data_IF_072065614261
#
_entry.id   IF_072065614261
#
_cell.length_a   1.000
_cell.length_b   1.000
_cell.length_c   1.000
_cell.angle_alpha   90.00
_cell.angle_beta   90.00
_cell.angle_gamma   90.00
#
_symmetry.space_group_name_H-M   'P 1'
#
loop_
_entity.id
_entity.type
_entity.pdbx_description
1 polymer ?
#
# COMPACT_ATOMS: atom_id res chain seq x y z
N UNK A 1 8.23 18.83 6.54
CA UNK A 1 6.96 17.71 6.55
C UNK A 1 7.33 16.26 6.22
N UNK A 2 6.88 15.54 7.17
CA UNK A 2 7.62 14.17 7.06
C UNK A 2 6.48 13.50 6.33
N UNK A 3 7.07 13.54 4.62
CA UNK A 3 6.28 12.71 3.88
C UNK A 3 6.61 11.02 4.07
N UNK A 4 5.20 10.68 4.33
CA UNK A 4 5.05 9.25 4.90
C UNK A 4 6.18 8.27 3.97
N UNK A 5 6.88 7.47 4.20
CA UNK A 5 7.85 6.99 3.68
C UNK A 5 6.91 5.49 2.53
N UNK A 6 7.38 5.67 1.33
CA UNK A 6 6.46 5.22 0.50
C UNK A 6 7.41 3.53 0.62
N UNK A 7 7.18 2.74 0.62
CA UNK A 7 7.47 1.53 0.91
C UNK A 7 7.27 0.04 -0.18
N UNK A 8 6.30 0.80 -1.28
CA UNK A 8 6.04 0.06 -2.37
C UNK A 8 5.76 1.02 -3.37
N UNK A 9 6.25 0.76 -4.53
CA UNK A 9 5.78 1.79 -5.69
C UNK A 9 5.31 0.57 -7.32
N UNK A 10 4.42 0.61 -7.58
CA UNK A 10 4.33 0.11 -8.93
C UNK A 10 5.03 0.38 -10.36
N UNK A 11 5.41 -0.42 -11.22
CA UNK A 11 6.28 -0.09 -12.64
C UNK A 11 5.58 1.12 -13.04
N UNK A 12 4.11 1.15 -13.09
CA UNK A 12 4.08 2.38 -13.57
C UNK A 12 3.60 3.74 -13.07
N UNK A 13 3.79 3.51 -11.68
CA UNK A 13 4.29 4.61 -10.73
C UNK A 13 2.17 5.35 -10.74
N UNK A 14 1.70 4.20 -10.71
CA UNK A 14 -0.11 3.86 -11.09
C UNK A 14 -0.51 4.05 -9.43
N UNK A 15 0.53 3.24 -8.48
CA UNK A 15 -0.16 2.94 -7.30
C UNK A 15 1.24 2.58 -6.43
N UNK A 16 1.38 3.13 -5.11
CA UNK A 16 1.93 3.25 -4.18
C UNK A 16 1.64 2.59 -2.71
N UNK A 17 2.45 1.99 -1.99
CA UNK A 17 1.98 1.91 -0.45
C UNK A 17 3.14 3.12 0.10
N UNK A 18 1.98 4.11 0.76
CA UNK A 18 3.27 4.96 1.95
C UNK A 18 2.94 4.13 3.53
N UNK A 19 3.64 4.45 4.14
CA UNK A 19 3.41 4.62 5.85
C UNK A 19 2.60 5.67 6.19
N UNK A 20 1.88 6.10 6.60
CA UNK A 20 1.08 7.36 7.14
C UNK A 20 1.20 6.91 9.18
N UNK A 21 2.59 7.16 9.63
CA UNK A 21 2.45 7.54 10.88
C UNK A 21 2.07 6.01 11.48
N UNK A 22 2.55 4.52 10.67
CA UNK A 22 2.42 2.93 11.48
C UNK A 22 0.98 2.61 10.84
N UNK A 23 0.41 3.10 9.73
CA UNK A 23 -0.47 3.27 8.99
C UNK A 23 -0.66 2.84 7.59
N UNK A 24 -0.41 1.89 7.36
CA UNK A 24 -0.31 1.34 5.67
C UNK A 24 -1.22 1.66 4.86
N UNK A 25 -1.43 2.65 3.46
CA UNK A 25 -2.15 2.98 2.92
C UNK A 25 -1.63 2.79 1.27
N UNK A 26 -2.32 2.04 0.55
CA UNK A 26 -2.86 1.63 -0.47
C UNK A 26 -2.89 3.32 -1.17
N UNK A 27 -2.28 3.84 -2.15
CA UNK A 27 -2.84 5.22 -2.30
C UNK A 27 -2.63 4.87 -4.19
N UNK A 28 -3.64 4.81 -5.07
CA UNK A 28 -3.99 4.92 -6.33
C UNK A 28 -3.99 5.82 -7.06
N UNK A 29 -2.96 6.60 -7.72
CA UNK A 29 -2.79 7.83 -8.51
C UNK A 29 -3.74 8.18 -9.24
N UNK A 30 -4.15 7.54 -10.37
CA UNK A 30 -5.12 7.24 -11.28
C UNK A 30 -6.35 7.35 -10.80
N UNK A 31 -6.79 7.74 -9.59
CA UNK A 31 -8.45 8.18 -8.94
C UNK A 31 -8.03 8.79 -7.84
N UNK A 32 -7.12 8.70 -7.72
CA UNK A 32 -6.57 9.08 -5.83
C UNK A 32 -6.90 9.08 -4.68
N UNK A 33 -7.47 7.36 -5.43
CA UNK A 33 -7.52 6.37 -4.00
C UNK A 33 -7.15 6.13 -3.36
N UNK A 34 -7.29 6.04 -1.87
CA UNK A 34 -6.62 5.95 -0.69
C UNK A 34 -7.15 4.89 0.02
N UNK A 35 -6.60 3.71 0.22
CA UNK A 35 -7.38 2.21 0.99
C UNK A 35 -6.38 2.08 1.89
N UNK A 36 -6.66 2.50 3.10
CA UNK A 36 -5.92 1.47 4.20
C UNK A 36 -5.82 -0.04 3.94
N UNK A 37 -4.78 -0.38 4.84
CA UNK A 37 -4.42 -1.67 4.37
C UNK A 37 -3.93 -1.89 5.67
N UNK A 38 -3.93 -1.24 7.06
CA UNK A 38 -3.66 -1.97 8.43
C UNK A 38 -2.24 -1.47 8.72
N UNK A 39 -1.87 -1.40 10.18
CA UNK A 39 -1.36 -0.47 10.93
C UNK A 39 0.21 -1.66 10.64
N UNK A 40 0.24 -2.75 9.93
CA UNK A 40 1.17 -3.76 10.21
C UNK A 40 1.21 -4.45 8.53
N UNK A 41 2.60 -4.60 8.36
CA UNK A 41 2.52 -5.40 6.91
C UNK A 41 2.02 -6.43 7.15
N UNK A 42 1.70 -7.35 8.36
CA UNK A 42 0.90 -8.17 8.20
C UNK A 42 -0.40 -8.16 7.79
N UNK A 43 -0.93 -7.41 8.30
CA UNK A 43 -2.27 -6.89 7.85
C UNK A 43 -2.65 -5.86 6.75
N UNK A 44 -1.74 -5.17 6.10
CA UNK A 44 -1.87 -5.08 4.55
C UNK A 44 -1.75 -6.08 4.05
N UNK A 45 -0.71 -6.99 4.11
CA UNK A 45 -0.59 -8.29 3.12
C UNK A 45 -1.63 -8.91 2.80
N UNK A 46 -2.57 -9.04 4.28
CA UNK A 46 -3.88 -10.17 4.42
C UNK A 46 -5.18 -8.93 3.73
N UNK A 47 -5.01 -7.46 3.98
CA UNK A 47 -6.36 -7.00 3.20
C UNK A 47 -5.95 -7.09 1.68
N UNK A 48 -4.73 -6.69 1.21
CA UNK A 48 -4.13 -6.97 -0.10
C UNK A 48 -4.76 -8.03 -0.73
N UNK A 49 -4.55 -9.29 -0.15
CA UNK A 49 -5.19 -10.90 -0.85
C UNK A 49 -6.56 -10.69 -1.04
N UNK A 50 -7.15 -10.46 0.66
CA UNK A 50 -9.05 -10.09 0.28
C UNK A 50 -9.38 -9.35 -0.64
N UNK A 51 -8.83 -8.52 -1.18
CA UNK A 51 -9.20 -7.36 -2.39
C UNK A 51 -8.63 -7.75 -3.73
N UNK A 52 -8.15 -8.96 -3.82
CA UNK A 52 -7.94 -9.78 -4.85
C UNK A 52 -6.34 -9.58 -5.54
N UNK A 53 -5.45 -8.76 -5.10
CA UNK A 53 -3.95 -7.73 -5.25
C UNK A 53 -2.69 -8.65 -4.36
N UNK A 54 -3.08 -10.03 -5.00
CA UNK A 54 -2.00 -11.05 -4.11
C UNK A 54 -0.39 -10.43 -4.73
N UNK A 55 -0.46 -9.76 -6.39
CA UNK A 55 0.98 -9.76 -6.92
C UNK A 55 1.52 -8.45 -6.00
N UNK A 56 0.56 -7.59 -5.07
CA UNK A 56 1.07 -6.61 -4.66
C UNK A 56 1.62 -6.83 -3.15
N UNK A 57 0.47 -7.95 -2.53
CA UNK A 57 1.24 -8.82 -1.33
C UNK A 57 2.47 -9.72 -1.04
N UNK A 58 2.95 -10.24 -2.31
CA UNK A 58 4.11 -11.05 -2.47
C UNK A 58 5.34 -10.19 -2.28
N UNK A 59 5.07 -8.56 -2.96
CA UNK A 59 6.10 -7.83 -3.03
C UNK A 59 6.65 -7.13 -1.82
N UNK A 60 5.73 -7.01 -0.86
CA UNK A 60 5.91 -6.66 0.71
C UNK A 60 6.56 -7.43 1.23
N UNK A 61 7.90 -7.48 1.13
CA UNK A 61 8.97 -8.26 2.20
C UNK A 61 9.03 -7.50 3.35
#
# INVERSE_FOLDING_TARGET
MAGAPTIWVNSDMSEQIADFNGEYVLITTSNMQRMPLGKTLEDAREKLKEIGRYDIAEQLK
#
